data_IF_370462824902
#
_entry.id   IF_370462824902
#
_cell.length_a   1.000
_cell.length_b   1.000
_cell.length_c   1.000
_cell.angle_alpha   90.00
_cell.angle_beta   90.00
_cell.angle_gamma   90.00
#
_symmetry.space_group_name_H-M   'P 1'
#
loop_
_entity.id
_entity.type
_entity.pdbx_description
1 polymer ?
#
# COMPACT_ATOMS: atom_id res chain seq x y z
N UNK A 1 -13.33 -42.19 -5.80
CA UNK A 1 -12.41 -41.08 -5.21
C UNK A 1 -11.44 -40.71 -6.40
N UNK A 2 -11.33 -39.40 -6.42
CA UNK A 2 -10.67 -39.11 -7.75
C UNK A 2 -8.69 -39.56 -7.53
N UNK A 3 -8.50 -39.50 -8.44
CA UNK A 3 -6.41 -40.20 -8.31
C UNK A 3 -6.32 -38.68 -8.38
N UNK A 4 -5.34 -38.27 -7.47
CA UNK A 4 -4.72 -37.10 -7.39
C UNK A 4 -3.42 -37.69 -8.43
N UNK A 5 -3.17 -36.68 -9.58
CA UNK A 5 -1.70 -36.47 -10.22
C UNK A 5 -0.76 -36.45 -9.56
N UNK A 6 0.24 -36.90 -10.02
CA UNK A 6 1.46 -36.41 -9.39
C UNK A 6 1.85 -35.21 -9.83
N UNK A 7 0.68 -33.70 -9.21
CA UNK A 7 1.19 -32.57 -9.35
C UNK A 7 2.32 -32.21 -8.68
N UNK A 8 3.28 -30.91 -9.33
CA UNK A 8 4.60 -30.78 -9.14
C UNK A 8 4.23 -29.59 -7.93
N UNK A 9 3.68 -29.78 -6.68
CA UNK A 9 2.75 -29.22 -6.04
C UNK A 9 4.30 -28.31 -4.92
N UNK A 10 5.75 -28.41 -5.69
CA UNK A 10 6.47 -27.62 -4.96
C UNK A 10 6.39 -25.95 -5.07
N UNK A 11 6.12 -25.47 -6.04
CA UNK A 11 6.70 -24.31 -6.93
C UNK A 11 5.11 -22.90 -6.52
N UNK A 12 4.10 -23.67 -6.75
CA UNK A 12 2.68 -23.40 -7.15
C UNK A 12 2.36 -22.72 -5.43
N UNK A 13 2.76 -23.90 -4.57
CA UNK A 13 2.10 -23.54 -2.99
C UNK A 13 3.07 -22.58 -2.70
N UNK A 14 4.36 -22.26 -2.68
CA UNK A 14 5.27 -21.70 -2.53
C UNK A 14 4.43 -19.99 -2.53
N UNK A 15 4.50 -20.06 -4.20
CA UNK A 15 3.97 -18.49 -4.69
C UNK A 15 2.79 -18.22 -3.57
N UNK A 16 2.04 -19.08 -4.06
CA UNK A 16 0.32 -18.39 -2.88
C UNK A 16 0.40 -18.85 -1.44
N UNK A 17 1.86 -18.89 -0.85
CA UNK A 17 2.01 -18.72 0.14
C UNK A 17 3.02 -17.63 0.54
N UNK A 18 3.72 -17.23 -0.37
CA UNK A 18 4.18 -15.98 -0.46
C UNK A 18 3.39 -15.10 -0.68
N UNK A 19 2.14 -15.02 -1.96
CA UNK A 19 1.58 -13.98 -1.91
C UNK A 19 0.30 -13.36 -0.66
N UNK A 20 -0.14 -14.87 -0.03
CA UNK A 20 -0.84 -14.30 1.37
C UNK A 20 0.15 -14.05 2.52
N UNK A 21 1.44 -14.53 2.84
CA UNK A 21 2.42 -14.28 4.09
C UNK A 21 2.62 -12.86 3.38
N UNK A 22 2.56 -12.19 2.41
CA UNK A 22 3.35 -11.00 2.51
C UNK A 22 2.31 -9.73 2.94
N UNK A 23 1.15 -9.64 3.08
CA UNK A 23 0.47 -8.97 3.56
C UNK A 23 -0.10 -8.69 4.84
N UNK A 24 0.46 -9.90 5.92
CA UNK A 24 -0.27 -9.98 7.08
C UNK A 24 0.71 -10.46 8.32
N UNK A 25 2.13 -10.61 8.02
CA UNK A 25 3.06 -11.18 8.74
C UNK A 25 3.50 -10.13 9.88
N UNK A 26 3.72 -10.53 11.05
CA UNK A 26 4.34 -9.40 11.94
C UNK A 26 6.31 -10.13 11.73
N UNK A 27 6.62 -8.74 12.60
CA UNK A 27 8.23 -8.81 12.11
C UNK A 27 9.21 -10.43 12.27
N UNK A 28 8.22 -11.31 13.98
CA UNK A 28 9.24 -12.39 14.17
C UNK A 28 8.69 -13.26 13.47
N UNK A 29 7.78 -13.55 12.15
CA UNK A 29 7.59 -14.22 11.30
C UNK A 29 7.83 -14.44 10.15
N UNK A 30 8.63 -12.89 10.01
CA UNK A 30 9.72 -13.17 9.06
C UNK A 30 11.02 -13.55 9.19
N UNK A 31 11.28 -13.95 10.59
CA UNK A 31 12.66 -14.70 10.55
C UNK A 31 12.38 -15.71 10.35
N UNK A 32 10.99 -16.46 10.95
CA UNK A 32 11.80 -17.84 10.55
C UNK A 32 10.87 -18.17 9.21
N UNK A 33 10.14 -17.51 7.91
CA UNK A 33 10.20 -17.45 6.74
C UNK A 33 11.65 -17.61 5.82
N UNK A 34 12.56 -16.58 6.69
CA UNK A 34 14.25 -16.85 6.15
C UNK A 34 14.78 -17.94 6.18
N UNK A 35 14.35 -18.52 7.44
CA UNK A 35 14.73 -19.48 8.24
C UNK A 35 14.56 -20.44 7.21
N UNK A 36 13.39 -20.70 6.86
CA UNK A 36 12.16 -22.02 6.02
C UNK A 36 13.22 -21.73 4.77
N UNK A 37 13.33 -20.64 4.11
CA UNK A 37 13.80 -20.59 2.81
C UNK A 37 15.60 -20.99 2.53
N UNK A 38 16.33 -20.38 3.07
CA UNK A 38 17.73 -21.12 3.81
C UNK A 38 17.47 -22.50 3.58
N UNK A 39 16.82 -23.71 4.10
CA UNK A 39 16.69 -24.78 4.53
C UNK A 39 16.21 -25.20 3.49
N UNK A 40 15.42 -24.96 2.14
CA UNK A 40 14.86 -25.58 0.80
C UNK A 40 15.40 -25.37 -0.35
N UNK A 41 15.95 -23.87 -0.32
CA UNK A 41 15.73 -23.29 -1.17
C UNK A 41 17.50 -23.20 -1.88
N UNK A 42 18.06 -23.50 -3.07
CA UNK A 42 19.32 -23.23 -3.41
C UNK A 42 19.34 -21.38 -3.85
N UNK A 43 20.65 -20.88 -3.69
CA UNK A 43 20.92 -19.42 -3.20
C UNK A 43 20.54 -18.46 -4.34
N UNK A 44 20.46 -19.35 -5.56
CA UNK A 44 20.04 -18.23 -6.80
C UNK A 44 18.49 -18.58 -6.32
N UNK A 45 17.50 -19.10 -6.03
CA UNK A 45 16.66 -19.18 -6.12
C UNK A 45 16.09 -18.88 -4.65
N UNK A 46 16.63 -18.60 -3.79
CA UNK A 46 16.54 -17.90 -2.58
C UNK A 46 17.00 -16.00 -2.91
N UNK A 47 17.74 -15.78 -3.90
CA UNK A 47 18.02 -14.23 -3.83
C UNK A 47 17.07 -13.75 -4.60
N UNK A 48 16.27 -14.43 -5.59
CA UNK A 48 15.25 -14.13 -6.48
C UNK A 48 14.58 -13.79 -5.71
N UNK A 49 13.47 -14.58 -5.00
CA UNK A 49 12.90 -14.57 -3.73
C UNK A 49 12.90 -13.38 -2.57
N UNK A 50 13.97 -13.26 -2.26
CA UNK A 50 14.41 -12.31 -1.50
C UNK A 50 14.03 -10.69 -2.02
N UNK A 51 15.01 -10.79 -3.54
CA UNK A 51 14.17 -9.52 -4.00
C UNK A 51 13.26 -9.27 -4.45
N UNK A 52 12.17 -10.13 -4.76
CA UNK A 52 10.89 -9.57 -5.37
C UNK A 52 10.06 -9.30 -3.74
N UNK A 53 10.38 -9.99 -2.42
CA UNK A 53 9.92 -9.72 -1.54
C UNK A 53 10.19 -8.34 -0.92
N UNK A 54 11.75 -8.14 -0.97
CA UNK A 54 11.68 -6.82 -0.55
C UNK A 54 11.49 -5.76 -1.70
N UNK A 55 10.99 -6.15 -2.69
CA UNK A 55 10.52 -5.19 -3.62
C UNK A 55 9.79 -4.77 -3.61
N UNK A 56 8.35 -6.15 -2.98
CA UNK A 56 6.96 -5.34 -2.92
C UNK A 56 6.77 -4.41 -1.86
N UNK A 57 7.81 -4.56 -0.30
CA UNK A 57 7.66 -4.39 0.66
C UNK A 57 7.98 -2.80 0.64
N UNK A 58 9.26 -2.22 0.13
CA UNK A 58 9.23 -0.97 -0.74
C UNK A 58 8.44 -0.08 -1.27
N UNK A 59 7.81 -0.72 -2.63
CA UNK A 59 6.39 -0.21 -3.30
C UNK A 59 5.14 0.07 -2.40
N UNK A 60 4.78 -1.02 -1.42
CA UNK A 60 4.05 -0.81 -0.51
C UNK A 60 4.30 0.01 0.73
N UNK A 61 5.29 0.46 0.91
CA UNK A 61 5.58 1.86 1.95
C UNK A 61 5.92 2.86 1.03
N UNK A 62 5.84 2.94 -0.24
CA UNK A 62 5.44 3.93 -1.29
C UNK A 62 4.05 4.58 -1.58
N UNK A 63 3.06 3.42 -1.51
CA UNK A 63 1.96 3.73 -1.57
C UNK A 63 1.81 4.28 -0.53
N UNK A 64 1.78 3.59 1.00
CA UNK A 64 0.88 3.89 2.02
C UNK A 64 1.67 5.72 1.82
N UNK A 65 2.73 6.02 1.69
CA UNK A 65 3.01 7.29 1.80
C UNK A 65 2.45 8.08 0.73
N UNK A 66 2.23 7.98 0.04
CA UNK A 66 1.63 8.75 -1.39
C UNK A 66 -0.10 9.32 -0.80
N UNK A 67 -0.50 7.84 0.15
CA UNK A 67 -2.13 7.69 0.68
C UNK A 67 -1.87 9.14 1.68
N UNK A 68 -1.24 8.64 2.11
CA UNK A 68 -0.71 9.83 3.68
C UNK A 68 -1.07 11.00 3.39
N UNK A 69 -0.14 11.42 2.10
CA UNK A 69 0.59 12.52 1.41
C UNK A 69 -0.80 13.15 0.65
N UNK A 70 -1.47 12.33 -0.01
CA UNK A 70 -2.76 12.69 -0.50
C UNK A 70 -3.80 12.98 0.52
N UNK A 71 -3.83 12.34 1.68
CA UNK A 71 -4.88 12.79 2.72
C UNK A 71 -4.41 14.27 3.63
N UNK A 72 -3.30 14.30 3.53
CA UNK A 72 -2.30 15.71 4.31
C UNK A 72 -2.98 16.62 3.21
N UNK A 73 -2.94 16.43 2.03
CA UNK A 73 -2.79 18.02 1.33
C UNK A 73 -4.65 17.96 0.64
N UNK A 74 -5.12 17.37 1.00
CA UNK A 74 -7.14 17.28 1.09
C UNK A 74 -7.34 17.80 2.66
N UNK A 75 -6.79 17.75 3.84
CA UNK A 75 -6.65 18.58 4.99
C UNK A 75 -6.26 19.95 4.91
N UNK A 76 -5.03 20.11 4.28
CA UNK A 76 -4.27 21.49 3.86
C UNK A 76 -5.11 22.66 3.14
N UNK A 77 -5.35 21.87 2.20
CA UNK A 77 -6.85 22.52 1.40
C UNK A 77 -8.27 22.94 1.69
N UNK A 78 -8.34 22.13 2.68
CA UNK A 78 -9.95 22.49 3.48
C UNK A 78 -9.57 23.20 4.65
N UNK A 79 -8.46 23.12 5.09
CA UNK A 79 -7.83 24.16 6.42
C UNK A 79 -7.57 26.02 5.27
N UNK A 80 -7.24 25.72 4.05
CA UNK A 80 -6.93 27.07 3.45
C UNK A 80 -8.41 27.58 2.95
N UNK A 81 -9.09 26.21 2.78
CA UNK A 81 -10.53 26.87 2.27
C UNK A 81 -11.55 27.83 3.48
N UNK A 82 -11.26 27.24 4.46
CA UNK A 82 -12.23 27.34 6.01
C UNK A 82 -11.84 28.90 6.04
N UNK A 83 -10.02 29.00 5.84
CA UNK A 83 -9.44 30.45 6.59
C UNK A 83 -10.37 31.63 5.40
N UNK A 84 -10.02 30.96 4.33
CA UNK A 84 -10.74 31.83 2.74
C UNK A 84 -12.28 32.67 3.02
N UNK A 85 -12.90 31.23 3.62
CA UNK A 85 -14.85 31.33 3.78
C UNK A 85 -14.65 32.64 4.74
N UNK A 86 -14.06 32.63 6.05
CA UNK A 86 -13.46 33.42 7.37
C UNK A 86 -13.58 34.80 6.89
N UNK A 87 -12.85 34.95 5.79
CA UNK A 87 -12.21 36.17 5.49
C UNK A 87 -13.15 36.85 4.17
N UNK A 88 -14.13 36.18 4.03
CA UNK A 88 -15.27 36.44 3.19
C UNK A 88 -15.57 36.34 1.72
N UNK A 89 -14.45 35.21 1.53
CA UNK A 89 -14.11 35.54 -0.06
C UNK A 89 -15.01 34.67 -0.85
N UNK A 90 -15.31 34.78 -2.05
CA UNK A 90 -16.37 34.19 -3.01
C UNK A 90 -15.73 32.35 -2.95
N UNK A 91 -17.23 31.70 -2.85
CA UNK A 91 -16.81 30.44 -3.29
C UNK A 91 -15.65 30.50 -5.10
N UNK A 92 -16.17 30.79 -6.20
CA UNK A 92 -15.18 30.70 -7.38
C UNK A 92 -14.18 30.64 -6.86
N UNK A 93 -13.63 31.70 -6.14
CA UNK A 93 -12.03 32.25 -5.96
C UNK A 93 -11.34 31.33 -5.10
N UNK A 94 -12.30 30.94 -4.18
CA UNK A 94 -11.75 29.96 -3.34
C UNK A 94 -11.66 28.45 -3.73
N UNK A 95 -12.31 28.14 -5.06
CA UNK A 95 -12.37 26.71 -5.74
C UNK A 95 -10.98 26.83 -6.46
N UNK A 96 -10.70 28.11 -7.37
CA UNK A 96 -9.99 28.28 -7.94
C UNK A 96 -8.71 28.40 -7.44
N UNK A 97 -8.35 28.61 -6.20
CA UNK A 97 -7.21 28.36 -5.22
C UNK A 97 -7.06 27.74 -4.18
N UNK A 98 -7.69 27.03 -4.18
CA UNK A 98 -7.74 25.73 -3.36
C UNK A 98 -7.43 24.17 -4.41
N UNK A 99 -8.60 24.27 -5.62
CA UNK A 99 -8.82 23.28 -6.57
C UNK A 99 -9.71 21.91 -5.56
N UNK A 100 -10.48 22.43 -4.50
CA UNK A 100 -11.85 21.92 -4.41
C UNK A 100 -12.92 22.44 -4.96
N UNK A 101 -13.83 21.84 -5.54
CA UNK A 101 -15.39 22.15 -6.16
C UNK A 101 -16.28 22.75 -5.23
N UNK A 102 -16.94 23.37 -6.08
CA UNK A 102 -18.08 24.26 -4.92
C UNK A 102 -18.90 23.65 -3.83
N UNK A 103 -19.14 22.34 -3.78
CA UNK A 103 -20.03 21.47 -3.22
C UNK A 103 -19.20 21.00 -1.85
N UNK A 104 -17.66 20.80 -2.20
CA UNK A 104 -16.73 20.70 -0.74
C UNK A 104 -17.06 22.06 0.07
N UNK A 105 -16.78 22.88 -0.66
CA UNK A 105 -16.48 24.48 -0.22
C UNK A 105 -17.80 24.87 0.77
N UNK A 106 -19.45 24.82 -0.11
CA UNK A 106 -20.40 24.62 0.78
C UNK A 106 -20.68 24.01 1.73
N UNK A 107 -20.29 22.55 1.95
CA UNK A 107 -20.15 21.61 2.82
C UNK A 107 -19.12 22.20 4.60
N UNK A 108 -18.41 23.23 4.24
CA UNK A 108 -17.22 23.73 5.05
C UNK A 108 -18.25 24.94 5.91
N UNK A 109 -19.64 25.94 5.50
CA UNK A 109 -19.79 26.78 5.80
C UNK A 109 -20.60 26.20 6.71
#
# INVERSE_FOLDING_TARGET
>A
MPKFAKIDIGIDHIELILYYTLTRIKQDDIIEVEKLLKSKLNPKKRENIMKSIAHHWIQQGREEEKAIMVEKMQEEKIAIARNLIKAGLKIDLIATSTGLNEDEIKKLK
#
